data_IF_109934396904
#
_entry.id   IF_109934396904
#
_cell.length_a   1.000
_cell.length_b   1.000
_cell.length_c   1.000
_cell.angle_alpha   90.00
_cell.angle_beta   90.00
_cell.angle_gamma   90.00
#
_symmetry.space_group_name_H-M   'P 1'
#
loop_
_entity.id
_entity.type
_entity.pdbx_description
1 polymer ?
#
# COMPACT_ATOMS: atom_id res chain seq x y z
N UNK A 1 0.22 13.81 -16.58
CA UNK A 1 0.54 12.69 -16.07
C UNK A 1 0.18 11.18 -16.48
N UNK A 2 0.88 10.24 -16.43
CA UNK A 2 0.59 8.84 -17.03
C UNK A 2 -0.10 8.53 -15.32
N UNK A 3 -1.11 7.82 -15.15
CA UNK A 3 -1.54 6.77 -14.01
C UNK A 3 -1.28 5.50 -14.15
N UNK A 4 -0.33 5.03 -14.70
CA UNK A 4 -0.45 4.09 -15.17
C UNK A 4 1.43 3.76 -14.57
N UNK A 5 2.04 3.03 -13.68
CA UNK A 5 3.40 3.12 -13.25
C UNK A 5 3.41 1.37 -12.61
N UNK A 6 4.26 1.30 -12.26
CA UNK A 6 5.22 -0.05 -12.11
C UNK A 6 5.01 0.05 -10.24
N UNK A 7 4.98 -0.87 -10.02
CA UNK A 7 4.97 -1.53 -8.27
C UNK A 7 6.21 -0.99 -7.97
N UNK A 8 7.32 -1.00 -8.62
CA UNK A 8 8.38 -0.26 -7.85
C UNK A 8 8.39 1.15 -8.22
N UNK A 9 8.03 2.07 -9.00
CA UNK A 9 7.76 3.73 -8.99
C UNK A 9 6.77 3.31 -7.57
N UNK A 10 5.61 2.68 -8.01
CA UNK A 10 4.24 3.36 -6.64
C UNK A 10 5.23 3.35 -5.18
N UNK A 11 5.62 2.00 -4.79
CA UNK A 11 6.32 1.98 -3.80
C UNK A 11 7.68 2.69 -3.10
N UNK A 12 8.35 3.65 -3.65
CA UNK A 12 9.11 4.68 -3.85
C UNK A 12 8.47 5.54 -3.28
N UNK A 13 7.08 6.07 -3.69
CA UNK A 13 6.90 7.51 -3.37
C UNK A 13 6.43 7.05 -1.47
N UNK A 14 6.04 5.85 -1.11
CA UNK A 14 5.78 5.34 0.19
C UNK A 14 6.89 5.68 1.06
N UNK A 15 6.92 6.23 1.99
CA UNK A 15 7.86 6.77 3.38
C UNK A 15 7.48 6.49 4.62
N UNK A 16 8.87 5.69 5.56
CA UNK A 16 8.19 5.43 6.85
C UNK A 16 7.65 6.90 7.33
N UNK A 17 6.60 6.46 8.35
CA UNK A 17 5.65 6.76 9.29
C UNK A 17 4.53 7.70 8.16
N UNK A 18 4.27 7.50 7.10
CA UNK A 18 2.82 7.37 6.61
C UNK A 18 1.63 6.69 6.99
N UNK A 19 0.52 7.26 6.75
CA UNK A 19 -0.69 6.70 7.05
C UNK A 19 -1.45 6.59 5.61
N UNK A 20 -1.32 4.87 5.29
CA UNK A 20 -2.04 4.23 4.34
C UNK A 20 -3.59 3.96 4.60
N UNK A 21 -4.06 4.13 3.97
CA UNK A 21 -5.53 3.72 3.67
C UNK A 21 -5.84 2.62 2.91
N UNK A 22 -5.98 1.69 2.90
CA UNK A 22 -6.00 -0.24 2.36
C UNK A 22 -7.74 -0.35 2.23
N UNK A 23 -8.05 -0.32 1.30
CA UNK A 23 -9.23 -0.83 1.25
C UNK A 23 -9.86 -2.45 1.08
N UNK A 24 -10.65 -2.73 2.04
CA UNK A 24 -11.02 -4.34 1.69
C UNK A 24 -11.80 -4.54 2.59
N UNK A 25 -12.89 -5.76 2.60
CA UNK A 25 -13.63 -6.09 3.50
C UNK A 25 -13.37 -7.89 3.83
N UNK A 26 -12.99 -8.30 4.83
CA UNK A 26 -12.41 -9.75 5.27
C UNK A 26 -11.71 -9.93 4.11
N UNK A 27 -10.76 -9.57 3.55
CA UNK A 27 -9.71 -9.29 2.28
C UNK A 27 -10.22 -9.69 1.04
N UNK A 28 -11.44 -9.27 0.98
CA UNK A 28 -12.22 -9.52 -0.38
C UNK A 28 -12.20 -7.60 -1.09
N UNK A 29 -11.57 -7.66 -1.94
CA UNK A 29 -11.06 -6.29 -2.59
C UNK A 29 -10.04 -5.36 -1.94
N UNK A 30 -9.13 -6.22 -1.51
CA UNK A 30 -7.77 -5.84 -0.59
C UNK A 30 -6.70 -6.22 -1.80
N UNK A 31 -5.87 -4.92 -2.20
CA UNK A 31 -5.09 -4.93 -3.06
C UNK A 31 -3.85 -5.89 -2.74
N UNK A 32 -3.76 -6.86 -2.50
CA UNK A 32 -2.99 -7.38 -2.17
C UNK A 32 -1.35 -7.82 -2.51
N UNK A 33 -1.27 -7.65 -3.78
CA UNK A 33 -0.18 -7.36 -4.43
C UNK A 33 0.40 -5.62 -3.72
N UNK A 34 -0.06 -4.88 -3.56
CA UNK A 34 0.37 -4.00 -2.86
C UNK A 34 0.98 -3.96 -1.50
N UNK A 35 0.06 -4.77 -0.84
CA UNK A 35 0.38 -5.05 0.62
C UNK A 35 1.57 -5.82 0.80
N UNK A 36 1.77 -6.87 0.19
CA UNK A 36 2.85 -7.40 0.09
C UNK A 36 4.11 -6.75 -0.32
N UNK A 37 4.02 -5.89 -1.33
CA UNK A 37 5.25 -5.51 -1.86
C UNK A 37 5.65 -4.05 -0.69
N UNK A 38 4.76 -3.74 0.17
CA UNK A 38 5.31 -2.83 1.06
C UNK A 38 5.66 -3.60 2.25
N UNK A 39 5.29 -5.26 2.54
CA UNK A 39 5.60 -5.68 3.55
C UNK A 39 6.82 -5.88 3.33
N UNK A 40 7.17 -6.36 2.15
CA UNK A 40 8.80 -6.63 1.65
C UNK A 40 9.85 -5.27 1.49
N UNK A 41 9.42 -3.97 1.19
CA UNK A 41 10.05 -3.23 1.71
C UNK A 41 10.23 -2.67 2.65
N UNK A 42 9.41 -2.79 3.68
CA UNK A 42 9.77 -2.65 4.83
C UNK A 42 9.75 -1.51 5.56
N UNK A 43 8.77 -1.14 5.24
CA UNK A 43 8.42 0.56 5.40
C UNK A 43 7.15 0.37 6.90
N UNK A 44 7.77 1.37 7.69
CA UNK A 44 6.62 1.51 8.99
C UNK A 44 5.72 2.38 8.69
N UNK A 45 4.68 1.71 7.93
CA UNK A 45 3.26 2.65 7.69
C UNK A 45 2.27 1.90 8.83
N UNK A 46 1.64 3.00 9.15
CA UNK A 46 0.62 2.88 10.06
C UNK A 46 -0.78 3.00 9.23
N UNK A 47 -1.34 1.21 9.33
CA UNK A 47 -2.47 0.94 8.67
C UNK A 47 -3.71 1.30 9.28
N UNK A 48 -4.46 2.23 8.93
CA UNK A 48 -5.95 2.46 9.72
C UNK A 48 -7.12 1.50 8.98
N UNK A 49 -7.62 1.15 9.16
CA UNK A 49 -9.25 -0.13 9.14
C UNK A 49 -10.31 1.09 8.82
N UNK A 50 -11.02 1.29 7.75
CA UNK A 50 -11.94 2.08 7.57
C UNK A 50 -12.75 1.02 7.92
N UNK A 51 -13.21 1.06 8.84
CA UNK A 51 -14.94 0.13 9.61
C UNK A 51 -15.49 0.98 8.69
#
# INVERSE_FOLDING_TARGET
MSKITTIEQAMRNIEDGMTLMIAGFLAVGTPEVLVDALVVQGTKAAYGYCQ
#
